data_IF_827929317616
#
_entry.id   IF_827929317616
#
_cell.length_a   1.000
_cell.length_b   1.000
_cell.length_c   1.000
_cell.angle_alpha   90.00
_cell.angle_beta   90.00
_cell.angle_gamma   90.00
#
_symmetry.space_group_name_H-M   'P 1'
#
loop_
_entity.id
_entity.type
_entity.pdbx_description
1 polymer ?
#
# COMPACT_ATOMS: atom_id res chain seq x y z
N UNK A 1 -7.94 -10.61 -1.27
CA UNK A 1 -6.81 -10.48 -1.10
C UNK A 1 -6.15 -9.80 -0.74
N UNK A 2 -5.55 -9.50 0.66
CA UNK A 2 -5.36 -8.44 1.86
C UNK A 2 -3.54 -7.81 0.76
N UNK A 3 -3.56 -6.40 1.58
CA UNK A 3 -2.32 -5.90 0.51
C UNK A 3 -0.87 -6.57 1.25
N UNK A 4 -0.84 -6.90 2.67
CA UNK A 4 -0.26 -7.54 3.76
C UNK A 4 0.78 -8.77 2.73
N UNK A 5 -0.50 -9.85 2.21
CA UNK A 5 -0.19 -11.16 1.79
C UNK A 5 0.56 -10.51 0.01
N UNK A 6 -0.05 -10.08 -0.79
CA UNK A 6 0.79 -9.25 -1.49
C UNK A 6 2.63 -8.92 -1.34
N UNK A 7 2.44 -8.04 -0.13
CA UNK A 7 3.83 -7.59 -0.05
C UNK A 7 4.76 -9.02 0.47
N UNK A 8 3.88 -9.68 1.38
CA UNK A 8 5.05 -10.62 1.48
C UNK A 8 5.87 -11.67 0.45
N UNK A 9 4.83 -11.91 -0.44
CA UNK A 9 4.97 -12.52 -1.82
C UNK A 9 6.20 -12.11 -2.67
N UNK A 10 5.85 -10.44 -2.31
CA UNK A 10 7.27 -9.44 -3.29
C UNK A 10 8.16 -9.53 -2.19
N UNK A 11 8.04 -9.69 -1.21
CA UNK A 11 9.46 -10.07 -0.14
C UNK A 11 10.14 -11.37 -0.60
N UNK A 12 9.45 -12.38 -0.84
CA UNK A 12 10.29 -13.60 -0.74
C UNK A 12 10.48 -13.63 -1.78
N UNK A 13 9.93 -13.02 -2.96
CA UNK A 13 10.44 -13.22 -4.43
C UNK A 13 11.23 -12.15 -4.58
N UNK A 14 11.97 -11.12 -3.87
CA UNK A 14 13.04 -10.46 -3.68
C UNK A 14 14.32 -11.20 -4.73
N UNK A 15 15.03 -10.41 -5.71
CA UNK A 15 14.66 -9.01 -6.05
C UNK A 15 13.39 -9.25 -7.34
N UNK A 16 12.74 -8.16 -7.02
CA UNK A 16 11.39 -8.17 -8.08
C UNK A 16 11.10 -7.04 -8.32
N UNK A 17 10.04 -6.49 -8.99
CA UNK A 17 9.52 -4.93 -9.06
C UNK A 17 8.16 -5.10 -8.73
N UNK A 18 7.47 -4.66 -7.99
CA UNK A 18 6.14 -4.63 -7.70
C UNK A 18 5.35 -3.16 -8.63
N UNK A 19 4.28 -3.19 -9.82
CA UNK A 19 3.82 -2.65 -10.57
C UNK A 19 2.24 -2.63 -10.13
N UNK A 20 1.64 -1.06 -9.43
CA UNK A 20 0.74 -0.78 -9.58
C UNK A 20 0.00 0.20 -10.61
N UNK A 21 -1.11 -0.36 -11.31
CA UNK A 21 -2.34 0.43 -12.46
C UNK A 21 -2.76 0.91 -11.81
N UNK A 22 -3.75 1.95 -12.32
CA UNK A 22 -4.72 2.79 -11.81
C UNK A 22 -4.99 3.10 -10.31
N UNK A 23 -3.55 3.49 -9.95
CA UNK A 23 -3.52 3.51 -8.14
C UNK A 23 -4.42 4.89 -7.43
N UNK A 24 -4.36 5.68 -8.68
CA UNK A 24 -5.59 6.98 -9.10
C UNK A 24 -6.90 6.81 -8.40
N UNK A 25 -7.40 5.68 -8.80
CA UNK A 25 -8.91 4.84 -8.51
C UNK A 25 -9.27 4.50 -6.96
N UNK A 26 -8.08 4.16 -6.20
CA UNK A 26 -8.26 3.91 -5.47
C UNK A 26 -7.18 5.08 -3.88
N UNK A 27 -6.96 6.30 -4.38
CA UNK A 27 -5.99 7.05 -4.23
C UNK A 27 -6.44 8.86 -4.20
N UNK A 28 -8.13 8.52 -4.30
CA UNK A 28 -8.66 9.90 -3.61
C UNK A 28 -7.88 10.73 -2.89
N UNK A 29 -7.91 12.20 -2.46
CA UNK A 29 -7.01 13.06 -2.44
C UNK A 29 -7.52 13.00 -1.32
N UNK A 30 -7.10 12.53 0.02
CA UNK A 30 -7.23 12.50 1.46
C UNK A 30 -7.85 13.52 1.78
N UNK A 31 -8.75 14.17 2.25
CA UNK A 31 -9.50 15.39 2.82
C UNK A 31 -10.30 16.51 1.81
N UNK A 32 -10.39 15.80 0.63
CA UNK A 32 -11.33 16.41 -0.47
C UNK A 32 -13.12 16.70 -0.20
N UNK A 33 -13.27 15.45 0.85
CA UNK A 33 -14.81 15.76 1.00
C UNK A 33 -14.44 15.68 2.91
N UNK A 34 -15.25 17.13 3.71
CA UNK A 34 -15.26 16.81 5.27
C UNK A 34 -16.21 16.02 5.15
N UNK A 35 -16.65 14.76 5.45
CA UNK A 35 -17.63 13.97 5.78
C UNK A 35 -17.25 12.43 5.58
N UNK A 36 -16.92 12.07 4.65
CA UNK A 36 -16.34 10.68 4.36
C UNK A 36 -15.17 10.00 4.77
N UNK A 37 -14.40 10.49 5.39
CA UNK A 37 -12.85 9.97 6.16
C UNK A 37 -13.45 8.52 7.11
N UNK A 38 -13.28 7.97 6.30
CA UNK A 38 -12.95 6.14 6.73
C UNK A 38 -13.56 5.19 5.85
N UNK A 39 -14.02 5.61 4.24
CA UNK A 39 -13.98 4.59 3.10
C UNK A 39 -12.82 3.54 3.62
N UNK A 40 -13.46 2.22 2.67
CA UNK A 40 -12.52 1.27 2.77
C UNK A 40 -11.54 1.62 1.44
N UNK A 41 -11.68 2.37 1.26
CA UNK A 41 -10.27 3.22 0.17
C UNK A 41 -9.17 3.96 1.21
N UNK A 42 -9.31 4.13 2.05
CA UNK A 42 -8.59 4.91 2.45
C UNK A 42 -7.58 4.16 3.41
N UNK A 43 -8.31 3.02 4.07
CA UNK A 43 -8.05 1.80 4.53
C UNK A 43 -7.26 1.12 3.97
N UNK A 44 -7.44 0.86 2.51
CA UNK A 44 -6.04 -0.05 1.92
C UNK A 44 -5.13 1.26 1.51
N UNK A 45 -5.35 2.44 1.17
CA UNK A 45 -3.97 2.89 1.34
C UNK A 45 -3.20 3.39 2.17
N UNK A 46 -3.97 3.37 3.44
CA UNK A 46 -2.88 3.11 4.77
C UNK A 46 -2.12 1.93 5.24
N UNK A 47 -2.50 0.77 4.70
CA UNK A 47 -2.08 -0.58 4.34
C UNK A 47 -0.56 -0.24 3.68
N UNK A 48 -1.30 0.39 2.16
CA UNK A 48 -0.24 0.00 1.54
C UNK A 48 1.07 0.84 1.49
N UNK A 49 0.96 2.80 2.06
CA UNK A 49 1.79 3.28 3.10
C UNK A 49 2.51 2.66 3.82
N UNK A 50 2.06 1.90 4.76
CA UNK A 50 2.35 1.11 6.04
C UNK A 50 3.68 0.18 5.55
N UNK A 51 2.73 -0.78 4.53
CA UNK A 51 4.01 -1.95 3.70
C UNK A 51 5.32 -0.78 3.45
N UNK A 52 5.06 0.09 2.10
CA UNK A 52 6.30 0.56 2.08
C UNK A 52 6.91 1.28 3.19
N UNK A 53 6.70 1.59 3.72
CA UNK A 53 7.25 2.21 5.14
C UNK A 53 8.48 1.20 5.50
N UNK A 54 7.70 -0.38 5.82
CA UNK A 54 8.30 -1.17 6.18
C UNK A 54 9.45 -1.62 5.06
N UNK A 55 9.58 -1.19 4.00
CA UNK A 55 10.26 -1.67 2.85
C UNK A 55 11.77 -1.46 2.90
N UNK A 56 11.91 -0.10 3.31
CA UNK A 56 12.98 0.55 3.82
C UNK A 56 14.28 0.26 4.99
N UNK A 57 13.34 -0.13 5.61
CA UNK A 57 14.12 -1.09 7.23
C UNK A 57 14.89 -1.71 6.66
N UNK A 58 16.24 -1.68 5.64
CA UNK A 58 16.77 -2.86 5.17
C UNK A 58 17.06 -3.96 6.71
N UNK A 59 16.46 -4.77 6.51
CA UNK A 59 17.38 -6.28 7.01
C UNK A 59 18.35 -6.66 5.93
N UNK A 60 19.11 -5.93 5.91
CA UNK A 60 20.30 -6.27 4.97
C UNK A 60 21.13 -7.25 5.78
N UNK A 61 20.32 -8.41 6.26
CA UNK A 61 21.56 -10.01 6.33
C UNK A 61 20.81 -11.05 5.44
#
# INVERSE_FOLDING_TARGET
ANVRDVFDKARQAAPCVLFFDELDSIAKARGGSAGDGGGAADRVINQILTEMDGMGAKKNV
#
